data_IF_584160820237
#
_entry.id   IF_584160820237
#
_cell.length_a   1.000
_cell.length_b   1.000
_cell.length_c   1.000
_cell.angle_alpha   90.00
_cell.angle_beta   90.00
_cell.angle_gamma   90.00
#
_symmetry.space_group_name_H-M   'P 1'
#
loop_
_entity.id
_entity.type
_entity.pdbx_description
1 polymer ?
#
# COMPACT_ATOMS: atom_id res chain seq x y z
N UNK A 1 2.70 0.54 26.68
CA UNK A 1 2.70 0.75 25.22
C UNK A 1 1.85 0.47 24.68
N UNK A 2 1.24 1.40 24.09
CA UNK A 2 0.07 0.92 22.92
C UNK A 2 0.14 -0.20 22.28
N UNK A 3 -0.81 -1.00 21.81
CA UNK A 3 -0.66 -2.58 21.17
C UNK A 3 -1.04 -1.74 19.54
N UNK A 4 0.29 -2.21 18.89
CA UNK A 4 0.09 -1.63 17.48
C UNK A 4 -0.11 -3.09 16.85
N UNK A 5 -1.41 -2.79 16.02
CA UNK A 5 -2.08 -4.36 15.16
C UNK A 5 -1.21 -4.30 13.42
N UNK A 6 -0.34 -5.37 13.37
CA UNK A 6 0.11 -5.29 12.31
C UNK A 6 -1.32 -6.05 11.20
N UNK A 7 -1.18 -5.74 10.05
CA UNK A 7 -2.25 -5.75 9.07
C UNK A 7 -1.32 -5.85 7.62
N UNK A 8 -1.73 -6.27 6.71
CA UNK A 8 -1.14 -6.49 5.06
C UNK A 8 -2.51 -7.05 4.10
N UNK A 9 -2.21 -6.62 2.87
CA UNK A 9 -3.17 -6.48 2.11
C UNK A 9 -4.31 -6.22 2.50
N UNK A 10 -4.81 -5.24 3.15
CA UNK A 10 -5.88 -4.96 3.36
C UNK A 10 -6.59 -3.79 2.30
N UNK A 11 -6.78 -3.48 1.12
CA UNK A 11 -7.02 -2.87 0.14
C UNK A 11 -8.79 -2.93 -0.06
N UNK A 12 -9.07 -3.76 0.11
CA UNK A 12 -10.42 -4.44 0.08
C UNK A 12 -11.29 -3.57 1.82
N UNK A 13 -10.61 -3.02 2.44
CA UNK A 13 -11.30 -2.57 3.58
C UNK A 13 -11.15 -1.23 3.51
N UNK A 14 -12.10 -0.53 3.45
CA UNK A 14 -12.41 0.91 2.92
C UNK A 14 -11.60 1.69 3.90
N UNK A 15 -12.06 1.33 5.19
CA UNK A 15 -11.58 2.09 6.06
C UNK A 15 -10.04 2.37 6.67
N UNK A 16 -9.78 1.31 6.49
CA UNK A 16 -8.05 1.02 6.42
C UNK A 16 -7.06 1.68 5.22
N UNK A 17 -7.98 1.43 4.32
CA UNK A 17 -7.51 1.98 2.81
C UNK A 17 -7.48 3.23 2.67
N UNK A 18 -8.67 4.20 3.13
CA UNK A 18 -8.78 5.37 3.64
C UNK A 18 -7.21 6.02 3.95
N UNK A 19 -7.40 4.84 5.00
CA UNK A 19 -6.19 5.85 6.49
C UNK A 19 -4.75 6.02 6.27
N UNK A 20 -4.65 4.58 5.05
CA UNK A 20 -3.57 4.47 4.48
C UNK A 20 -2.99 5.50 3.42
N UNK A 21 -4.47 5.80 2.69
CA UNK A 21 -3.94 6.72 1.81
C UNK A 21 -3.78 8.30 2.54
N UNK A 22 -4.57 8.37 3.69
CA UNK A 22 -4.21 10.18 4.41
C UNK A 22 -3.24 9.81 4.71
N UNK A 23 -2.51 9.16 5.17
CA UNK A 23 -1.10 8.48 5.61
C UNK A 23 -0.07 9.14 4.49
N UNK A 24 -0.29 8.41 3.67
CA UNK A 24 0.47 8.82 1.89
C UNK A 24 0.52 10.17 1.54
N UNK A 25 -0.68 10.52 1.61
CA UNK A 25 -1.28 11.69 1.22
C UNK A 25 -0.06 12.76 2.37
N UNK A 26 -0.27 12.47 3.61
CA UNK A 26 0.21 13.75 4.69
C UNK A 26 2.06 13.48 4.29
N UNK A 27 2.62 12.24 4.30
CA UNK A 27 4.00 12.00 3.83
C UNK A 27 4.52 12.20 3.08
N UNK A 28 4.11 11.67 2.00
CA UNK A 28 5.14 11.79 0.70
C UNK A 28 3.91 12.26 -0.70
N UNK A 29 2.67 13.07 -0.13
CA UNK A 29 1.65 14.29 -1.35
C UNK A 29 1.52 13.15 -2.14
N UNK A 30 1.25 11.44 -2.29
CA UNK A 30 0.51 11.09 -3.23
C UNK A 30 -0.63 9.97 -2.55
N UNK A 31 -1.72 10.21 -3.73
CA UNK A 31 -3.19 9.74 -3.39
C UNK A 31 -3.36 8.58 -4.55
N UNK A 32 -3.57 7.20 -3.67
CA UNK A 32 -4.06 6.17 -3.97
C UNK A 32 -5.59 5.65 -4.30
N UNK A 33 -6.11 6.63 -4.10
CA UNK A 33 -7.70 6.35 -4.46
C UNK A 33 -8.27 6.33 -5.60
N UNK A 34 -7.65 7.34 -6.33
CA UNK A 34 -8.04 7.72 -8.05
C UNK A 34 -7.29 6.26 -8.36
N UNK A 35 -6.07 5.52 -8.36
CA UNK A 35 -5.71 4.82 -8.83
C UNK A 35 -6.30 3.37 -8.33
N UNK A 36 -7.03 3.26 -7.24
CA UNK A 36 -8.00 2.03 -6.86
C UNK A 36 -8.68 2.01 -7.54
N UNK A 37 -9.98 3.10 -7.46
CA UNK A 37 -11.16 3.25 -8.52
C UNK A 37 -11.18 3.22 -9.27
N UNK A 38 -9.77 3.46 -10.10
CA UNK A 38 -9.93 3.07 -11.80
C UNK A 38 -9.58 1.47 -12.19
N UNK A 39 -9.50 0.73 -10.94
CA UNK A 39 -9.03 -1.19 -11.16
C UNK A 39 -7.61 -1.10 -11.17
N UNK A 40 -6.51 -0.38 -10.80
CA UNK A 40 -5.04 -0.30 -11.04
C UNK A 40 -4.26 -0.76 -9.86
N UNK A 41 -4.99 -0.53 -8.86
CA UNK A 41 -4.58 -1.00 -7.15
C UNK A 41 -4.95 -2.23 -7.17
N UNK A 42 -4.19 -3.21 -8.29
CA UNK A 42 -4.26 -5.16 -8.05
C UNK A 42 -3.84 -6.00 -7.19
N UNK A 43 -3.42 -7.05 -7.50
CA UNK A 43 -3.07 -7.89 -6.52
C UNK A 43 -1.27 -7.72 -6.81
N UNK A 44 -0.85 -6.94 -7.22
CA UNK A 44 0.54 -6.53 -7.69
C UNK A 44 1.31 -5.55 -6.31
N UNK A 45 0.31 -4.58 -6.10
CA UNK A 45 0.58 -3.58 -5.04
C UNK A 45 0.27 -4.23 -3.43
N UNK A 46 0.85 -4.73 -2.42
CA UNK A 46 0.52 -5.10 -1.45
C UNK A 46 1.30 -4.50 0.08
N UNK A 47 0.11 -3.43 0.67
CA UNK A 47 0.31 -2.74 2.01
C UNK A 47 0.92 -3.52 3.05
N UNK A 48 1.73 -3.54 4.18
CA UNK A 48 2.52 -4.29 4.93
C UNK A 48 2.06 -2.51 6.07
N UNK A 49 1.34 -2.72 7.09
CA UNK A 49 1.10 -1.55 8.06
C UNK A 49 0.75 -1.83 9.59
N UNK A 50 1.60 -0.77 10.32
CA UNK A 50 1.09 -0.82 11.22
C UNK A 50 -0.19 -0.04 12.03
N UNK A 51 -1.68 -0.49 12.81
CA UNK A 51 -2.27 0.29 13.28
C UNK A 51 -2.47 0.47 14.52
N UNK A 52 -2.87 1.97 15.35
CA UNK A 52 -2.73 2.24 15.67
C UNK A 52 -4.43 2.38 16.18
N UNK A 53 -5.36 2.02 17.12
CA UNK A 53 -6.67 1.80 17.10
C UNK A 53 -7.39 1.48 15.80
N UNK A 54 -7.50 2.48 14.72
CA UNK A 54 -8.28 2.35 13.56
C UNK A 54 -6.88 3.19 12.80
N UNK A 55 -6.23 3.85 12.70
CA UNK A 55 -5.17 4.41 12.25
C UNK A 55 -3.76 3.76 11.41
N UNK A 56 -3.71 3.60 10.28
CA UNK A 56 -2.35 3.76 10.02
C UNK A 56 -1.38 3.94 9.97
N UNK A 57 -0.38 3.84 11.08
CA UNK A 57 0.89 5.09 11.26
C UNK A 57 1.89 4.98 10.86
N UNK A 58 2.30 3.64 10.35
CA UNK A 58 3.51 2.93 9.70
C UNK A 58 3.20 2.34 8.39
N UNK A 59 3.64 2.56 7.26
CA UNK A 59 3.59 1.36 6.31
C UNK A 59 4.76 1.15 5.58
N UNK A 60 5.01 -0.06 4.69
CA UNK A 60 6.12 -0.71 4.00
C UNK A 60 4.96 -1.54 3.04
N UNK A 61 5.67 -0.99 1.42
CA UNK A 61 4.73 -1.44 0.51
C UNK A 61 5.41 -2.18 0.21
N UNK A 62 4.64 -3.56 -1.16
CA UNK A 62 5.43 -4.30 -1.87
C UNK A 62 5.03 -4.23 -3.10
N UNK A 63 6.05 -3.76 -4.75
CA UNK A 63 5.35 -4.08 -5.92
C UNK A 63 5.51 -5.01 -6.82
N UNK A 64 4.94 -5.45 -6.86
CA UNK A 64 5.28 -7.18 -7.81
C UNK A 64 5.31 -6.39 -9.21
N UNK A 65 6.54 -6.43 -9.64
CA UNK A 65 7.05 -6.01 -11.12
C UNK A 65 7.67 -6.85 -11.84
N UNK A 66 7.33 -6.87 -13.09
CA UNK A 66 8.68 -7.52 -14.33
C UNK A 66 9.26 -6.25 -15.05
N UNK A 67 10.12 -6.03 -14.84
CA UNK A 67 10.65 -5.31 -15.27
C UNK A 67 11.90 -5.89 -16.75
N UNK A 68 12.15 -4.91 -17.40
CA UNK A 68 12.88 -4.79 -18.99
C UNK A 68 14.29 -4.53 -18.15
N UNK A 69 15.50 -5.42 -18.53
CA UNK A 69 16.78 -4.40 -17.91
C UNK A 69 17.88 -5.27 -18.86
N UNK A 70 17.92 -4.65 -19.76
CA UNK A 70 19.54 -4.73 -20.52
C UNK A 70 18.57 -5.42 -21.91
N UNK A 71 17.50 -5.43 -22.36
CA UNK A 71 16.77 -6.75 -23.57
C UNK A 71 16.52 -7.89 -22.70
N UNK A 72 16.35 -7.92 -21.07
CA UNK A 72 16.31 -9.62 -20.63
C UNK A 72 15.05 -8.93 -19.49
N UNK A 73 13.72 -9.64 -19.45
CA UNK A 73 12.99 -9.80 -18.63
C UNK A 73 13.21 -10.13 -16.70
N UNK A 74 13.15 -9.41 -16.32
CA UNK A 74 13.17 -9.67 -14.50
C UNK A 74 12.07 -9.59 -13.89
N UNK A 75 12.05 -10.62 -12.81
CA UNK A 75 11.28 -10.67 -11.89
C UNK A 75 11.68 -9.46 -10.90
N UNK A 76 11.28 -8.70 -10.33
CA UNK A 76 11.63 -8.03 -9.02
C UNK A 76 10.06 -8.20 -8.00
N UNK A 77 10.34 -8.45 -6.52
CA UNK A 77 9.62 -8.36 -5.55
C UNK A 77 8.66 -7.14 -4.69
#
# INVERSE_FOLDING_TARGET
>A
MKELKYLKDYKHDEDLRKSFNELAAKIFGINFEGWYQKGFWNNRYIPFSYIDASKVVANVSVNVLNLVINGEKKNAL
#
